data_IF_861137327689
#
_entry.id   IF_861137327689
#
_cell.length_a   1.000
_cell.length_b   1.000
_cell.length_c   1.000
_cell.angle_alpha   90.00
_cell.angle_beta   90.00
_cell.angle_gamma   90.00
#
_symmetry.space_group_name_H-M   'P 1'
#
loop_
_entity.id
_entity.type
_entity.pdbx_description
1 polymer ?
#
# COMPACT_ATOMS: atom_id res chain seq x y z
N UNK A 1 -24.67 3.59 -11.76
CA UNK A 1 -23.95 2.82 -12.75
C UNK A 1 -23.70 1.23 -12.40
N UNK A 2 -23.60 0.04 -13.29
CA UNK A 2 -23.45 -1.11 -12.76
C UNK A 2 -21.94 -1.59 -13.52
N UNK A 3 -21.49 -1.66 -12.35
CA UNK A 3 -20.08 -1.95 -12.40
C UNK A 3 -19.37 -3.76 -12.50
N UNK A 4 -18.24 -4.08 -13.22
CA UNK A 4 -18.09 -5.83 -13.11
C UNK A 4 -16.73 -5.54 -12.93
N UNK A 5 -16.11 -5.75 -11.90
CA UNK A 5 -15.25 -5.47 -11.48
C UNK A 5 -14.45 -6.83 -11.17
N UNK A 6 -13.16 -6.72 -11.71
CA UNK A 6 -12.39 -7.93 -11.67
C UNK A 6 -11.24 -7.69 -11.12
N UNK A 7 -10.60 -8.29 -9.85
CA UNK A 7 -9.69 -8.65 -8.90
C UNK A 7 -9.27 -9.48 -8.80
N UNK A 8 -7.70 -9.32 -8.97
CA UNK A 8 -6.56 -10.56 -8.60
C UNK A 8 -6.74 -11.16 -7.16
N UNK A 9 -7.46 -10.67 -6.72
CA UNK A 9 -7.92 -11.41 -4.62
C UNK A 9 -8.90 -10.51 -4.35
N UNK A 10 -9.19 -11.15 -3.80
CA UNK A 10 -10.84 -10.82 -2.42
C UNK A 10 -10.13 -10.04 -1.68
N UNK A 11 -10.70 -8.48 -1.39
CA UNK A 11 -10.08 -7.86 -0.09
C UNK A 11 -10.45 -8.03 0.78
N UNK A 12 -10.79 -9.15 1.46
CA UNK A 12 -10.80 -9.24 2.78
C UNK A 12 -10.14 -10.76 2.99
N UNK A 13 -9.55 -10.44 4.45
CA UNK A 13 -9.02 -9.64 5.54
C UNK A 13 -8.48 -8.55 5.22
N UNK A 14 -8.23 -7.45 5.57
CA UNK A 14 -7.37 -6.25 5.87
C UNK A 14 -5.84 -6.76 6.06
N UNK A 15 -5.24 -7.34 5.44
CA UNK A 15 -4.41 -7.86 5.49
C UNK A 15 -3.06 -7.32 4.70
N UNK A 16 -3.20 -6.81 3.85
CA UNK A 16 -2.33 -5.39 2.89
C UNK A 16 -3.00 -4.47 2.36
N UNK A 17 -2.21 -3.91 1.51
CA UNK A 17 -2.50 -2.37 1.52
C UNK A 17 -3.40 -1.86 0.15
N UNK A 18 -3.58 -3.26 -0.79
CA UNK A 18 -4.50 -3.55 -1.68
C UNK A 18 -5.61 -3.82 -0.76
N UNK A 19 -5.76 -4.73 -0.14
CA UNK A 19 -7.17 -5.47 0.38
C UNK A 19 -7.96 -4.21 1.05
N UNK A 20 -6.98 -3.33 2.20
CA UNK A 20 -7.67 -1.99 2.07
C UNK A 20 -8.04 -1.28 1.63
N UNK A 21 -7.52 -0.98 0.29
CA UNK A 21 -7.59 0.38 -0.72
C UNK A 21 -9.13 -0.58 -1.70
N UNK A 22 -9.04 -1.47 -2.29
CA UNK A 22 -10.00 -2.11 -2.39
C UNK A 22 -11.22 -2.60 -1.79
N UNK A 23 -11.08 -2.67 -0.46
CA UNK A 23 -12.22 -3.10 0.74
C UNK A 23 -13.01 -1.47 0.92
N UNK A 24 -12.50 -0.44 1.12
CA UNK A 24 -12.93 1.22 0.98
C UNK A 24 -13.56 1.33 0.22
N UNK A 25 -13.05 1.56 -1.49
CA UNK A 25 -13.16 1.78 -2.66
C UNK A 25 -14.49 1.08 -2.71
N UNK A 26 -14.86 0.05 -2.45
CA UNK A 26 -15.64 -0.90 -2.61
C UNK A 26 -17.36 -0.05 -1.77
N UNK A 27 -16.82 -0.33 -0.49
CA UNK A 27 -17.79 0.32 0.97
C UNK A 27 -18.31 1.67 0.30
N UNK A 28 -17.56 2.71 -0.15
CA UNK A 28 -18.12 3.79 -0.34
C UNK A 28 -18.74 3.70 -1.83
N UNK A 29 -18.34 3.50 -3.26
CA UNK A 29 -18.86 3.02 -4.37
C UNK A 29 -20.55 2.30 -4.00
N UNK A 30 -20.54 1.54 -3.34
CA UNK A 30 -21.51 0.72 -3.24
C UNK A 30 -23.05 1.52 -2.98
N UNK A 31 -22.94 2.65 -2.18
CA UNK A 31 -23.74 3.70 -1.87
C UNK A 31 -24.52 4.34 -3.07
N UNK A 32 -23.31 4.57 -4.34
CA UNK A 32 -24.07 5.12 -5.89
C UNK A 32 -23.94 4.32 -6.74
N UNK A 33 -23.63 2.80 -6.71
CA UNK A 33 -23.55 1.93 -7.93
C UNK A 33 -24.01 0.30 -7.51
N UNK A 34 -23.93 0.17 -8.91
CA UNK A 34 -24.45 -1.44 -8.40
C UNK A 34 -22.77 -2.38 -8.94
N UNK A 35 -22.31 -2.75 -7.96
CA UNK A 35 -21.19 -3.61 -7.94
C UNK A 35 -21.26 -5.20 -8.44
N UNK A 36 -20.47 -5.99 -9.59
CA UNK A 36 -20.38 -7.42 -9.80
C UNK A 36 -19.12 -7.46 -9.15
N UNK A 37 -18.70 -8.29 -8.25
CA UNK A 37 -16.98 -8.55 -8.06
C UNK A 37 -16.56 -9.82 -8.85
N UNK A 38 -15.75 -9.81 -9.38
CA UNK A 38 -15.41 -11.05 -9.62
C UNK A 38 -13.31 -11.47 -9.63
N UNK A 39 -13.60 -12.00 -8.62
CA UNK A 39 -12.27 -12.36 -7.58
C UNK A 39 -11.36 -13.25 -7.75
N UNK A 40 -10.34 -13.85 -7.34
CA UNK A 40 -9.08 -15.00 -7.11
C UNK A 40 -9.21 -14.88 -5.13
N UNK A 41 -9.58 -15.96 -5.34
CA UNK A 41 -9.96 -16.47 -3.38
C UNK A 41 -8.60 -17.02 -3.38
N UNK A 42 -7.95 -16.82 -2.20
CA UNK A 42 -6.47 -17.89 -1.37
C UNK A 42 -7.74 -19.02 -0.83
N UNK A 43 -6.69 -19.81 0.04
CA UNK A 43 -6.93 -21.43 0.21
C UNK A 43 -7.50 -20.80 1.63
N UNK A 44 -6.80 -19.65 2.11
CA UNK A 44 -7.05 -18.99 3.50
C UNK A 44 -8.39 -18.22 3.69
N UNK A 45 -8.91 -18.07 2.71
CA UNK A 45 -9.93 -16.78 3.00
C UNK A 45 -11.56 -18.14 2.74
N UNK A 46 -12.30 -17.49 3.77
CA UNK A 46 -13.28 -18.55 4.37
C UNK A 46 -14.89 -17.65 4.00
N UNK A 47 -15.81 -18.82 4.02
CA UNK A 47 -16.88 -17.97 3.73
C UNK A 47 -17.27 -16.76 4.33
N UNK A 48 -16.89 -16.44 5.50
CA UNK A 48 -17.15 -15.17 6.55
C UNK A 48 -16.48 -13.76 5.62
N UNK A 49 -15.33 -14.16 5.31
CA UNK A 49 -14.46 -13.44 4.59
C UNK A 49 -15.30 -12.44 3.37
N UNK A 50 -15.79 -13.83 2.09
CA UNK A 50 -16.83 -13.24 1.27
C UNK A 50 -18.24 -12.75 1.36
N UNK A 51 -19.14 -13.13 2.94
CA UNK A 51 -20.10 -12.71 3.18
C UNK A 51 -19.55 -11.20 4.04
N UNK A 52 -18.09 -10.51 4.22
CA UNK A 52 -18.32 -9.34 4.67
C UNK A 52 -17.93 -8.32 3.35
N UNK A 53 -17.54 -9.28 2.42
CA UNK A 53 -17.40 -8.16 0.83
C UNK A 53 -19.12 -7.67 0.35
N UNK A 54 -19.92 -8.88 0.86
CA UNK A 54 -21.13 -8.91 0.21
C UNK A 54 -21.94 -8.13 0.35
N UNK A 55 -21.54 -7.31 1.81
CA UNK A 55 -22.41 -6.24 2.35
C UNK A 55 -22.15 -5.06 1.19
N UNK A 56 -21.39 -5.01 0.14
CA UNK A 56 -21.01 -4.08 -0.64
C UNK A 56 -20.77 -3.98 -2.46
N UNK A 57 -21.33 -5.53 -2.59
CA UNK A 57 -21.41 -5.77 -3.70
C UNK A 57 -22.91 -6.59 -3.93
N UNK A 58 -23.79 -6.26 -5.20
CA UNK A 58 -25.13 -7.01 -5.24
C UNK A 58 -24.50 -8.85 -5.82
N UNK A 59 -23.54 -8.95 -5.87
CA UNK A 59 -22.80 -10.27 -6.51
C UNK A 59 -21.25 -10.10 -6.59
N UNK A 60 -20.99 -11.60 -6.39
CA UNK A 60 -19.59 -11.88 -5.49
C UNK A 60 -19.49 -13.48 -6.47
N UNK A 61 -18.73 -13.35 -7.08
CA UNK A 61 -18.38 -14.10 -7.94
C UNK A 61 -16.45 -15.00 -7.47
N UNK A 62 -16.33 -15.73 -6.61
CA UNK A 62 -14.88 -16.08 -6.57
C UNK A 62 -14.15 -17.43 -7.41
N UNK A 63 -13.01 -16.81 -7.87
CA UNK A 63 -12.39 -18.74 -8.33
C UNK A 63 -11.22 -18.95 -7.77
N UNK A 64 -11.17 -19.85 -7.26
CA UNK A 64 -9.36 -20.13 -6.66
C UNK A 64 -7.91 -19.63 -7.19
N UNK A 65 -7.16 -19.13 -6.34
CA UNK A 65 -6.26 -18.70 -6.69
C UNK A 65 -5.19 -20.00 -7.21
N UNK A 66 -4.24 -19.97 -8.37
CA UNK A 66 -3.50 -20.73 -8.68
C UNK A 66 -2.09 -20.34 -7.64
N UNK A 67 -1.64 -21.53 -7.24
CA UNK A 67 -0.22 -21.35 -6.62
C UNK A 67 0.59 -20.83 -7.32
N UNK A 68 1.45 -19.51 -6.86
CA UNK A 68 2.22 -18.91 -7.89
C UNK A 68 3.47 -19.71 -8.06
N UNK A 69 3.81 -19.59 -7.03
CA UNK A 69 5.51 -20.96 -6.99
C UNK A 69 5.01 -21.97 -7.25
N UNK A 70 5.06 -22.59 -8.37
CA UNK A 70 5.01 -24.15 -8.48
C UNK A 70 5.93 -24.09 -9.78
N UNK A 71 6.35 -25.70 -9.72
CA UNK A 71 6.97 -25.85 -11.18
C UNK A 71 6.36 -25.84 -12.40
N UNK A 72 4.93 -26.11 -12.45
CA UNK A 72 4.55 -25.83 -13.63
C UNK A 72 4.50 -24.48 -14.08
N UNK A 73 4.01 -23.50 -12.95
CA UNK A 73 3.93 -22.30 -13.37
C UNK A 73 5.69 -21.71 -13.87
N UNK A 74 6.80 -22.00 -13.11
CA UNK A 74 7.88 -21.56 -13.49
C UNK A 74 8.23 -22.03 -14.93
N UNK A 75 8.01 -23.23 -15.24
CA UNK A 75 7.92 -23.73 -17.00
C UNK A 75 7.47 -23.32 -17.71
N UNK A 76 6.33 -23.04 -17.38
CA UNK A 76 5.27 -21.68 -18.07
C UNK A 76 5.56 -20.91 -18.30
N UNK A 77 5.81 -20.06 -17.92
CA UNK A 77 6.67 -18.49 -18.23
C UNK A 77 8.18 -18.73 -18.70
N UNK A 78 9.03 -19.86 -18.73
CA UNK A 78 9.73 -19.96 -19.83
C UNK A 78 9.36 -20.02 -21.17
N UNK A 79 8.57 -20.84 -21.89
CA UNK A 79 7.85 -20.62 -22.72
C UNK A 79 6.60 -19.50 -23.15
N UNK A 80 6.25 -19.32 -22.18
CA UNK A 80 4.95 -18.49 -22.16
C UNK A 80 5.73 -16.86 -22.71
N UNK A 81 4.66 -15.83 -23.19
CA UNK A 81 4.97 -13.92 -23.35
C UNK A 81 4.69 -13.79 -22.41
N UNK A 82 3.83 -14.07 -21.41
CA UNK A 82 3.59 -13.73 -20.11
C UNK A 82 4.58 -14.15 -19.29
N UNK A 83 5.04 -13.01 -18.65
CA UNK A 83 6.07 -12.45 -17.22
C UNK A 83 5.24 -13.87 -16.34
N UNK A 84 6.35 -13.91 -15.24
CA UNK A 84 5.75 -15.15 -13.81
C UNK A 84 4.73 -14.56 -12.96
N UNK A 85 4.45 -13.12 -13.23
CA UNK A 85 3.79 -13.02 -12.44
C UNK A 85 2.44 -13.21 -13.04
N UNK A 86 1.65 -12.49 -14.15
CA UNK A 86 1.26 -12.47 -15.46
C UNK A 86 0.38 -14.21 -15.17
N UNK A 87 1.69 -14.79 -15.27
CA UNK A 87 1.46 -16.57 -15.62
C UNK A 87 0.61 -16.80 -14.71
N UNK A 88 0.55 -16.86 -13.27
CA UNK A 88 0.19 -17.07 -12.10
C UNK A 88 -1.39 -16.62 -11.79
N UNK A 89 -1.67 -15.58 -12.55
CA UNK A 89 -3.20 -15.01 -12.34
C UNK A 89 -3.86 -15.44 -14.11
N UNK A 90 -3.38 -15.80 -14.81
CA UNK A 90 -4.06 -16.82 -15.92
C UNK A 90 -4.84 -18.13 -15.82
N UNK A 91 -6.14 -17.57 -15.13
CA UNK A 91 -7.42 -18.42 -14.86
C UNK A 91 -7.99 -18.40 -15.82
N UNK A 92 -8.23 -20.31 -16.24
CA UNK A 92 -9.56 -20.16 -17.11
C UNK A 92 -11.05 -20.02 -16.67
N UNK A 93 -11.11 -20.28 -15.72
CA UNK A 93 -12.07 -20.12 -14.49
C UNK A 93 -12.31 -18.82 -14.15
N UNK A 94 -11.69 -17.81 -13.94
CA UNK A 94 -12.13 -16.17 -14.14
C UNK A 94 -12.04 -15.97 -15.68
N UNK A 95 -11.55 -15.98 -16.69
CA UNK A 95 -12.36 -15.92 -17.81
C UNK A 95 -13.30 -16.12 -18.23
N UNK A 96 -14.06 -18.09 -17.88
CA UNK A 96 -14.77 -18.18 -18.19
C UNK A 96 -16.42 -17.30 -17.39
N UNK A 97 -15.86 -16.79 -16.10
CA UNK A 97 -16.51 -16.45 -15.20
C UNK A 97 -17.45 -15.05 -15.85
N UNK A 98 -15.97 -14.27 -16.16
CA UNK A 98 -16.43 -12.81 -16.59
C UNK A 98 -17.31 -13.29 -18.42
N UNK A 99 -16.66 -13.94 -18.93
CA UNK A 99 -17.57 -14.23 -20.16
C UNK A 99 -18.99 -14.45 -19.88
N UNK A 100 -19.40 -15.35 -18.75
CA UNK A 100 -20.69 -16.10 -18.70
C UNK A 100 -21.48 -14.42 -17.94
N UNK A 101 -21.09 -13.68 -17.27
CA UNK A 101 -21.49 -12.32 -16.88
C UNK A 101 -21.61 -11.47 -18.00
N UNK A 102 -21.04 -11.47 -18.87
CA UNK A 102 -20.62 -10.63 -20.07
C UNK A 102 -21.85 -10.43 -21.47
N UNK A 103 -22.66 -11.89 -21.00
CA UNK A 103 -23.46 -12.59 -22.06
C UNK A 103 -24.61 -12.50 -21.57
N UNK A 104 -24.80 -12.11 -20.00
CA UNK A 104 -26.51 -12.54 -18.78
C UNK A 104 -26.51 -10.99 -18.40
N UNK A 105 -25.86 -10.14 -18.68
CA UNK A 105 -25.76 -9.00 -17.43
C UNK A 105 -25.09 -7.90 -18.44
N UNK A 106 -26.10 -6.81 -18.29
CA UNK A 106 -25.61 -5.43 -18.92
C UNK A 106 -24.82 -4.86 -17.94
N UNK A 107 -23.51 -4.04 -18.05
CA UNK A 107 -22.77 -3.33 -17.76
C UNK A 107 -22.54 -2.09 -18.32
N UNK A 108 -22.38 -1.32 -17.19
CA UNK A 108 -22.00 0.38 -18.07
C UNK A 108 -20.11 0.32 -18.40
N UNK A 109 -19.45 -0.13 -17.56
CA UNK A 109 -17.85 -0.23 -17.56
C UNK A 109 -17.20 -1.81 -16.64
N UNK A 110 -15.85 -2.09 -17.44
CA UNK A 110 -15.30 -2.80 -16.42
C UNK A 110 -14.09 -2.11 -15.69
N UNK A 111 -14.15 -2.13 -14.47
CA UNK A 111 -12.88 -2.09 -13.63
C UNK A 111 -12.17 -3.14 -13.18
N UNK A 112 -11.11 -3.36 -13.74
CA UNK A 112 -9.98 -3.95 -13.72
C UNK A 112 -9.03 -3.40 -12.41
N UNK A 113 -9.10 -4.61 -11.58
CA UNK A 113 -8.15 -4.26 -10.13
C UNK A 113 -6.59 -5.12 -10.84
N UNK A 114 -5.57 -3.90 -10.93
CA UNK A 114 -4.01 -4.21 -11.34
C UNK A 114 -4.14 -5.25 -13.01
N UNK A 115 -3.05 -5.10 -13.25
CA UNK A 115 -3.05 -5.53 -15.04
C UNK A 115 -3.12 -7.15 -14.64
N UNK A 116 -2.46 -7.55 -13.58
CA UNK A 116 -2.20 -9.08 -13.78
C UNK A 116 -3.55 -10.12 -14.58
N UNK A 117 -4.55 -9.42 -14.03
CA UNK A 117 -5.59 -10.24 -14.43
C UNK A 117 -6.71 -9.93 -15.74
N UNK A 118 -5.74 -8.83 -16.68
CA UNK A 118 -6.30 -8.11 -17.81
C UNK A 118 -6.43 -9.21 -18.95
N UNK A 119 -5.66 -10.19 -19.13
CA UNK A 119 -5.45 -11.32 -19.98
C UNK A 119 -6.55 -12.55 -19.61
N UNK A 120 -7.64 -12.40 -18.93
CA UNK A 120 -9.06 -12.97 -18.77
C UNK A 120 -10.10 -12.14 -18.86
N UNK A 121 -9.76 -10.87 -19.29
CA UNK A 121 -10.90 -10.07 -20.13
C UNK A 121 -10.91 -10.78 -21.93
N UNK A 122 -12.56 -11.24 -22.26
CA UNK A 122 -12.64 -11.88 -23.32
C UNK A 122 -12.50 -10.35 -24.45
N UNK A 123 -12.62 -10.84 -25.69
CA UNK A 123 -12.95 -9.08 -26.36
C UNK A 123 -14.15 -8.84 -25.99
N UNK A 124 -14.03 -7.12 -25.35
CA UNK A 124 -15.30 -6.18 -24.98
C UNK A 124 -15.43 -4.95 -25.61
N UNK A 125 -16.38 -4.61 -25.74
CA UNK A 125 -16.66 -3.22 -26.57
C UNK A 125 -16.98 -2.31 -25.28
N UNK A 126 -17.45 -2.39 -24.25
CA UNK A 126 -17.51 -1.59 -22.90
C UNK A 126 -15.95 -1.28 -22.24
N UNK A 127 -16.12 0.08 -21.95
CA UNK A 127 -15.25 0.88 -21.37
C UNK A 127 -14.66 -0.19 -20.03
N UNK A 128 -13.34 0.12 -20.38
CA UNK A 128 -12.49 -0.73 -19.37
C UNK A 128 -11.77 0.48 -18.50
N UNK A 129 -11.18 0.41 -17.36
CA UNK A 129 -10.85 1.09 -16.09
C UNK A 129 -9.80 0.45 -15.93
N UNK A 130 -8.42 0.59 -15.75
CA UNK A 130 -7.89 -0.09 -15.26
C UNK A 130 -7.05 0.39 -13.56
N UNK A 131 -7.23 -0.12 -12.44
CA UNK A 131 -5.85 0.32 -11.64
C UNK A 131 -4.44 -0.30 -11.52
N UNK A 132 -3.41 0.95 -11.27
CA UNK A 132 -1.97 0.26 -10.96
C UNK A 132 -1.62 0.98 -9.69
N UNK A 133 -1.93 -0.40 -8.93
CA UNK A 133 -1.10 0.09 -7.46
C UNK A 133 0.12 0.25 -7.61
N UNK A 134 1.23 0.11 -8.64
CA UNK A 134 2.65 0.05 -8.21
C UNK A 134 2.83 -0.08 -10.13
N UNK A 135 3.59 0.53 -10.37
CA UNK A 135 5.07 0.72 -11.84
C UNK A 135 5.29 -1.24 -11.59
N UNK A 136 4.93 -2.39 -11.76
CA UNK A 136 5.32 -3.77 -11.67
C UNK A 136 7.26 -4.01 -11.69
N UNK A 137 7.40 -2.85 -13.01
CA UNK A 137 8.36 -3.61 -13.59
C UNK A 137 9.76 -2.66 -13.20
N UNK A 138 9.21 -1.71 -12.93
CA UNK A 138 9.84 -0.56 -11.79
C UNK A 138 10.29 -1.42 -10.58
N UNK A 139 9.45 -1.94 -9.67
CA UNK A 139 9.86 -2.60 -8.07
C UNK A 139 10.62 -3.87 -8.35
N UNK A 140 10.07 -4.58 -9.62
CA UNK A 140 11.03 -5.86 -10.27
C UNK A 140 12.52 -5.28 -10.89
N UNK A 141 12.92 -4.05 -11.64
CA UNK A 141 14.38 -3.74 -11.72
C UNK A 141 14.89 -3.26 -10.52
N UNK A 142 14.56 -2.89 -9.39
CA UNK A 142 14.83 -2.62 -7.98
C UNK A 142 15.57 -3.66 -7.57
N UNK A 143 14.44 -4.75 -7.44
CA UNK A 143 14.95 -6.05 -6.72
C UNK A 143 16.16 -6.82 -7.44
N UNK A 144 16.33 -6.71 -8.74
CA UNK A 144 17.02 -7.19 -9.23
C UNK A 144 18.35 -6.62 -9.11
N UNK A 145 18.52 -5.54 -8.45
CA UNK A 145 19.95 -4.91 -7.99
C UNK A 145 20.56 -5.78 -6.87
N UNK A 146 19.56 -6.08 -6.29
CA UNK A 146 19.94 -7.00 -4.51
C UNK A 146 19.90 -8.36 -5.07
N UNK A 147 19.86 -9.14 -6.19
CA UNK A 147 19.52 -9.97 -6.49
C UNK A 147 20.80 -10.98 -6.89
N UNK A 148 21.54 -12.12 -6.64
CA UNK A 148 22.46 -12.58 -7.21
C UNK A 148 23.03 -12.81 -8.61
N UNK A 149 24.80 -12.69 -8.91
CA UNK A 149 24.21 -12.29 -10.27
C UNK A 149 24.06 -13.11 -11.56
N UNK A 150 23.77 -14.80 -11.10
CA UNK A 150 23.52 -15.86 -11.64
C UNK A 150 22.23 -15.71 -12.15
N UNK A 151 21.29 -15.40 -11.50
CA UNK A 151 19.74 -14.99 -11.14
C UNK A 151 19.42 -13.75 -12.42
N UNK A 152 20.36 -13.28 -12.35
CA UNK A 152 19.97 -11.40 -13.17
C UNK A 152 19.33 -11.50 -14.68
N UNK A 153 20.35 -12.21 -15.59
CA UNK A 153 19.42 -12.85 -16.78
C UNK A 153 18.12 -12.87 -16.84
N UNK A 154 18.06 -14.66 -15.90
CA UNK A 154 16.52 -14.97 -16.13
C UNK A 154 15.28 -14.10 -15.80
N UNK A 155 15.99 -12.82 -14.94
CA UNK A 155 15.11 -11.90 -14.40
C UNK A 155 14.97 -10.90 -15.06
N UNK A 156 15.98 -10.68 -16.29
CA UNK A 156 15.89 -9.51 -17.04
C UNK A 156 14.91 -9.76 -18.04
N UNK A 157 14.81 -10.86 -18.50
CA UNK A 157 14.36 -11.97 -19.45
C UNK A 157 12.49 -11.35 -18.82
N UNK A 158 12.41 -11.86 -17.64
CA UNK A 158 10.96 -11.66 -16.94
C UNK A 158 10.83 -10.17 -16.97
N UNK A 159 11.42 -9.42 -16.42
CA UNK A 159 11.45 -7.70 -16.48
C UNK A 159 10.83 -7.10 -17.68
N UNK A 160 11.40 -7.76 -18.71
CA UNK A 160 11.04 -7.31 -20.44
C UNK A 160 10.17 -7.74 -20.79
N UNK A 161 9.58 -8.48 -20.56
CA UNK A 161 8.31 -9.60 -20.57
C UNK A 161 7.28 -8.31 -19.71
N UNK A 162 7.04 -8.53 -18.78
CA UNK A 162 6.73 -7.68 -17.54
C UNK A 162 5.96 -6.32 -18.10
N UNK A 163 7.26 -5.36 -18.37
CA UNK A 163 7.20 -4.07 -19.22
C UNK A 163 6.49 -4.03 -20.11
N UNK A 164 6.30 -4.96 -20.81
CA UNK A 164 5.34 -5.03 -22.36
C UNK A 164 4.42 -5.50 -22.23
N UNK A 165 3.48 -6.27 -21.54
CA UNK A 165 2.42 -6.76 -20.92
C UNK A 165 1.64 -5.10 -19.89
N UNK A 166 2.42 -4.62 -19.35
CA UNK A 166 2.14 -3.35 -18.62
C UNK A 166 1.82 -2.45 -19.24
N UNK A 167 2.83 -2.09 -20.28
CA UNK A 167 2.23 -1.19 -21.50
C UNK A 167 1.02 -1.39 -22.17
N UNK A 168 1.16 -2.87 -22.74
CA UNK A 168 0.01 -2.80 -23.45
C UNK A 168 -1.11 -2.93 -22.45
N UNK A 169 -1.55 -3.25 -21.21
CA UNK A 169 -2.91 -3.41 -20.67
C UNK A 169 -2.70 -1.72 -20.60
N UNK A 170 -2.14 -0.55 -20.00
CA UNK A 170 -2.40 0.48 -20.19
C UNK A 170 -2.72 1.11 -21.37
N UNK A 171 -2.17 1.00 -22.47
CA UNK A 171 -2.90 1.00 -24.10
C UNK A 171 -3.72 0.72 -24.18
N UNK A 172 -4.71 -0.27 -23.66
CA UNK A 172 -5.71 -1.11 -24.36
C UNK A 172 -6.96 -0.70 -23.23
N UNK A 173 -6.77 0.03 -22.01
CA UNK A 173 -8.04 0.87 -21.07
C UNK A 173 -8.55 1.97 -21.57
N UNK A 174 -9.51 2.23 -21.45
CA UNK A 174 -10.47 3.66 -21.55
C UNK A 174 -9.67 4.81 -21.00
N UNK A 175 -9.29 4.59 -19.67
CA UNK A 175 -8.38 5.27 -18.26
C UNK A 175 -7.72 4.22 -18.02
N UNK A 176 -6.67 4.55 -17.35
CA UNK A 176 -5.97 3.89 -15.86
C UNK A 176 -5.78 4.80 -15.10
N UNK A 177 -5.78 4.27 -13.75
CA UNK A 177 -5.68 4.81 -12.24
C UNK A 177 -4.39 4.39 -11.86
N UNK A 178 -3.81 5.64 -11.21
CA UNK A 178 -2.27 5.78 -11.14
C UNK A 178 -2.47 6.09 -9.44
N UNK A 179 -1.78 5.41 -8.53
CA UNK A 179 -1.69 6.01 -7.30
C UNK A 179 -0.74 7.27 -7.10
N UNK A 180 -0.12 7.65 -7.61
CA UNK A 180 0.82 8.71 -7.57
C UNK A 180 1.32 9.90 -8.61
N UNK A 181 1.37 11.25 -8.35
CA UNK A 181 1.64 11.70 -9.55
C UNK A 181 2.93 10.94 -10.83
N UNK A 182 4.24 10.85 -9.81
CA UNK A 182 4.98 9.59 -10.38
C UNK A 182 4.58 8.82 -11.22
N UNK A 183 3.98 8.07 -10.95
CA UNK A 183 3.15 6.89 -12.23
C UNK A 183 2.70 7.31 -13.03
N UNK A 184 1.25 8.29 -12.66
CA UNK A 184 1.08 8.63 -14.02
C UNK A 184 1.82 9.21 -14.76
N UNK A 185 2.54 10.43 -14.70
CA UNK A 185 3.74 10.66 -15.81
C UNK A 185 4.48 9.73 -16.57
N UNK A 186 4.77 8.83 -16.08
CA UNK A 186 5.25 7.29 -16.69
C UNK A 186 3.96 6.99 -17.64
N UNK A 187 2.78 6.76 -17.26
CA UNK A 187 1.57 5.76 -17.84
C UNK A 187 0.92 6.81 -18.91
N UNK A 188 1.70 8.11 -18.84
CA UNK A 188 0.37 8.93 -19.87
C UNK A 188 1.81 8.61 -21.04
N UNK A 189 2.78 8.32 -21.41
CA UNK A 189 3.39 7.90 -22.62
C UNK A 189 2.35 7.03 -23.43
N UNK A 190 1.64 5.83 -22.79
CA UNK A 190 0.95 5.06 -23.40
C UNK A 190 -0.45 5.11 -23.36
N UNK A 191 -0.86 5.68 -22.11
CA UNK A 191 -2.53 6.27 -22.24
C UNK A 191 -3.00 7.36 -21.90
N UNK A 192 -3.53 8.73 -22.49
CA UNK A 192 -3.72 10.10 -22.30
C UNK A 192 -4.91 10.32 -21.37
N UNK A 193 -5.47 9.35 -20.75
CA UNK A 193 -6.73 9.16 -20.02
C UNK A 193 -5.95 8.70 -18.39
N UNK A 194 -4.88 9.19 -18.06
CA UNK A 194 -4.73 8.98 -16.79
C UNK A 194 -5.28 9.62 -15.38
N UNK A 195 -6.00 9.11 -14.35
CA UNK A 195 -6.59 9.76 -13.13
C UNK A 195 -4.99 9.43 -11.85
N UNK A 196 -4.77 10.65 -10.99
CA UNK A 196 -4.26 9.99 -9.66
C UNK A 196 -5.48 9.36 -8.75
N UNK A 197 -5.71 8.65 -8.45
CA UNK A 197 -6.60 8.21 -7.13
C UNK A 197 -6.06 7.48 -6.02
N UNK A 198 -4.82 8.18 -4.87
CA UNK A 198 -4.28 7.69 -4.06
C UNK A 198 -4.57 6.90 -3.27
N UNK A 199 -4.02 6.13 -2.42
CA UNK A 199 -4.79 5.48 -1.46
C UNK A 199 -4.49 6.51 0.02
N UNK A 200 -5.81 6.19 0.28
CA UNK A 200 -6.61 6.70 1.52
C UNK A 200 -6.78 6.10 2.86
N UNK A 201 -7.35 6.73 3.84
CA UNK A 201 -7.00 6.64 5.10
C UNK A 201 -8.45 6.58 5.81
N UNK A 202 -9.07 5.60 6.88
CA UNK A 202 -10.45 5.91 7.31
C UNK A 202 -9.96 7.04 8.63
N UNK A 203 -10.29 8.46 8.12
CA UNK A 203 -10.14 9.36 9.36
C UNK A 203 -10.96 8.89 10.12
N UNK A 204 -12.54 8.46 10.49
CA UNK A 204 -13.05 8.27 11.33
C UNK A 204 -12.33 6.94 12.69
N UNK A 205 -11.68 6.12 11.83
CA UNK A 205 -11.47 5.13 12.43
C UNK A 205 -9.91 5.25 13.46
N UNK A 206 -9.38 6.38 12.60
CA UNK A 206 -8.49 6.97 13.20
C UNK A 206 -8.29 8.36 14.14
N UNK A 207 -9.71 8.44 14.61
CA UNK A 207 -10.20 9.91 15.40
C UNK A 207 -9.63 9.67 17.08
N UNK A 208 -8.59 9.90 17.21
CA UNK A 208 -7.96 9.85 18.80
C UNK A 208 -8.92 11.04 18.85
N UNK A 209 -10.31 10.45 20.29
CA UNK A 209 -10.80 11.71 20.97
C UNK A 209 -10.53 12.61 21.95
N UNK A 210 -9.06 13.02 21.49
CA UNK A 210 -8.75 14.24 22.12
C UNK A 210 -7.59 14.66 20.85
N UNK A 211 -7.92 14.89 19.69
CA UNK A 211 -6.80 15.87 19.27
C UNK A 211 -6.46 17.05 20.04
N UNK A 212 -5.85 16.34 20.82
CA UNK A 212 -4.70 17.13 22.19
C UNK A 212 -3.29 16.85 21.29
N UNK A 213 -2.78 17.89 20.83
CA UNK A 213 -1.23 18.03 20.49
C UNK A 213 -0.58 17.94 22.03
N UNK A 214 -0.99 16.44 22.47
CA UNK A 214 -0.19 15.73 23.37
C UNK A 214 1.24 14.69 22.99
N UNK A 215 1.85 16.02 23.05
CA UNK A 215 3.07 15.47 23.78
C UNK A 215 2.33 15.22 24.55
N UNK A 216 2.08 13.54 25.08
CA UNK A 216 1.84 13.83 26.45
C UNK A 216 3.20 14.34 27.62
N UNK A 217 2.83 14.65 28.24
CA UNK A 217 3.65 15.52 29.48
C UNK A 217 3.86 13.92 30.40
N UNK A 218 3.98 12.98 29.76
CA UNK A 218 4.72 11.44 30.40
C UNK A 218 6.49 11.80 30.12
N UNK A 219 7.12 11.67 31.13
CA UNK A 219 8.54 12.11 30.90
C UNK A 219 8.68 11.36 30.15
N UNK A 220 8.17 9.99 29.48
CA UNK A 220 9.20 8.76 28.41
C UNK A 220 8.08 8.88 26.95
N UNK A 221 8.64 9.04 26.11
CA UNK A 221 8.34 9.36 25.03
C UNK A 221 8.15 8.23 23.86
N UNK A 222 7.19 7.35 22.91
CA UNK A 222 7.44 5.91 22.41
C UNK A 222 7.86 6.61 21.02
N UNK A 223 8.94 5.65 20.45
CA UNK A 223 9.18 5.91 19.16
C UNK A 223 8.43 4.34 18.16
N UNK A 224 7.29 4.89 17.51
CA UNK A 224 7.31 3.12 17.04
C UNK A 224 7.37 3.03 15.42
N UNK A 225 7.91 2.03 15.09
CA UNK A 225 7.83 1.25 14.03
C UNK A 225 7.19 0.00 13.84
N UNK A 226 5.71 0.53 12.39
CA UNK A 226 5.17 -0.66 12.40
C UNK A 226 5.31 -1.42 10.92
N UNK A 227 4.99 -2.59 10.71
CA UNK A 227 5.19 -3.47 9.64
C UNK A 227 4.79 -4.71 9.54
N UNK A 228 4.62 -5.33 8.18
CA UNK A 228 4.23 -7.20 8.20
C UNK A 228 5.93 -7.15 7.38
N UNK A 229 6.76 -7.89 8.54
CA UNK A 229 8.24 -8.63 7.97
C UNK A 229 8.21 -9.78 7.36
N UNK A 230 7.12 -10.23 6.49
CA UNK A 230 7.41 -10.92 5.57
C UNK A 230 8.02 -10.29 3.84
N UNK A 231 7.59 -8.41 3.99
CA UNK A 231 8.24 -7.51 3.49
C UNK A 231 9.20 -7.34 3.54
N UNK A 232 10.50 -7.24 2.77
CA UNK A 232 11.82 -7.00 2.70
C UNK A 232 12.09 -5.81 2.88
N UNK A 233 11.35 -4.61 2.66
CA UNK A 233 11.38 -3.41 2.98
C UNK A 233 11.39 -2.79 4.82
N UNK A 234 10.21 -3.95 5.28
CA UNK A 234 10.06 -3.48 6.44
C UNK A 234 11.49 -4.13 7.45
N UNK A 235 11.52 -5.21 7.31
CA UNK A 235 13.02 -5.78 7.18
C UNK A 235 14.00 -5.27 7.46
N UNK A 236 14.35 -4.38 6.34
CA UNK A 236 15.80 -3.72 6.07
C UNK A 236 15.84 -2.29 6.74
N UNK A 237 14.60 -1.33 6.75
CA UNK A 237 14.21 -0.14 7.70
C UNK A 237 14.51 -1.14 9.27
N UNK A 238 13.58 -1.78 10.02
CA UNK A 238 13.84 -2.16 11.10
C UNK A 238 15.37 -2.82 11.75
N UNK A 239 16.15 -2.99 10.57
CA UNK A 239 17.66 -3.00 10.61
C UNK A 239 18.39 -1.94 10.49
N UNK A 240 17.99 -1.16 10.02
CA UNK A 240 18.58 0.25 9.93
C UNK A 240 18.18 1.19 11.57
N UNK A 241 17.04 0.98 11.45
CA UNK A 241 16.39 1.42 13.12
C UNK A 241 17.60 1.16 14.32
N UNK A 242 17.55 -0.40 14.11
CA UNK A 242 18.36 -1.00 15.28
C UNK A 242 19.57 -1.15 15.45
N UNK A 243 20.46 -0.70 14.55
CA UNK A 243 21.92 -0.71 13.86
C UNK A 243 22.53 0.62 14.20
N UNK A 244 21.64 1.65 13.42
CA UNK A 244 22.02 2.83 12.93
C UNK A 244 21.59 4.18 13.81
N UNK A 245 20.39 4.26 13.64
CA UNK A 245 19.55 5.16 14.07
C UNK A 245 19.77 5.03 15.51
N UNK A 246 18.93 3.67 16.29
CA UNK A 246 18.44 3.62 17.65
C UNK A 246 19.76 4.01 18.53
N UNK A 247 21.11 3.55 17.83
CA UNK A 247 22.46 3.94 18.95
C UNK A 247 22.51 5.08 19.68
N UNK A 248 22.50 5.60 18.04
CA UNK A 248 23.20 6.73 17.63
C UNK A 248 22.06 8.23 18.50
N UNK A 249 20.66 8.14 18.71
CA UNK A 249 19.52 8.59 19.36
C UNK A 249 19.67 8.37 20.72
N UNK A 250 20.30 6.84 21.15
CA UNK A 250 20.45 6.61 23.00
C UNK A 250 21.60 7.89 23.36
N UNK A 251 22.69 7.53 22.69
CA UNK A 251 23.90 8.49 22.83
C UNK A 251 23.52 9.75 23.07
N UNK A 252 22.70 10.70 22.05
CA UNK A 252 22.73 11.94 22.00
C UNK A 252 21.49 12.17 23.15
N UNK A 253 20.55 11.30 23.37
CA UNK A 253 19.43 12.22 24.37
C UNK A 253 20.20 11.33 26.16
N UNK A 254 21.00 10.72 26.30
CA UNK A 254 21.21 10.35 27.69
C UNK A 254 22.22 11.79 28.53
N UNK A 255 22.52 12.36 27.79
CA UNK A 255 22.72 13.82 28.31
C UNK A 255 21.77 14.75 28.48
N UNK A 256 20.16 14.57 28.65
CA UNK A 256 19.19 15.23 28.54
C UNK A 256 18.11 14.66 29.17
N UNK A 257 17.16 14.98 30.20
CA UNK A 257 16.08 14.77 30.54
C UNK A 257 14.59 13.93 29.83
N UNK A 258 15.11 13.31 28.99
CA UNK A 258 14.08 12.94 27.45
C UNK A 258 13.88 11.02 27.89
N UNK A 259 13.49 10.69 28.58
CA UNK A 259 13.18 9.07 28.42
C UNK A 259 12.28 8.75 26.97
N UNK A 260 12.89 8.00 26.34
CA UNK A 260 12.75 7.61 25.19
C UNK A 260 12.16 5.67 25.37
N UNK A 261 11.48 5.38 24.17
CA UNK A 261 11.43 4.02 24.02
C UNK A 261 11.18 3.18 22.79
N UNK A 262 11.59 2.70 22.00
CA UNK A 262 11.60 2.44 20.44
C UNK A 262 10.41 1.07 20.57
N UNK A 263 9.48 0.50 19.93
CA UNK A 263 8.34 0.04 20.24
C UNK A 263 8.39 -0.49 18.27
N UNK A 264 8.68 -1.96 17.92
CA UNK A 264 8.99 -2.73 16.86
C UNK A 264 7.54 -3.44 16.71
N UNK A 265 6.63 -3.12 15.74
CA UNK A 265 4.95 -3.89 15.94
C UNK A 265 5.17 -4.38 14.70
N UNK A 266 4.43 -5.65 14.40
CA UNK A 266 4.46 -6.11 13.44
C UNK A 266 4.77 -7.53 13.55
N UNK A 267 3.78 -8.44 12.43
CA UNK A 267 3.80 -9.75 12.34
C UNK A 267 4.95 -10.75 11.24
N UNK A 268 5.61 -11.51 12.08
CA UNK A 268 7.05 -12.73 11.43
C UNK A 268 7.85 -11.40 11.57
N UNK A 269 8.01 -10.74 12.58
CA UNK A 269 9.70 -10.04 12.69
C UNK A 269 10.82 -11.40 13.44
N UNK A 270 11.62 -11.18 12.61
CA UNK A 270 12.65 -12.37 12.45
C UNK A 270 13.60 -12.41 13.57
N UNK A 271 14.00 -13.52 14.00
CA UNK A 271 14.76 -13.79 15.16
C UNK A 271 15.90 -13.18 15.77
N UNK A 272 16.90 -12.93 14.37
CA UNK A 272 18.10 -12.07 13.19
C UNK A 272 17.75 -10.34 13.85
N UNK A 273 16.49 -9.72 13.64
CA UNK A 273 16.45 -8.39 14.32
C UNK A 273 15.67 -8.76 16.30
N UNK A 274 15.42 -9.18 16.39
CA UNK A 274 15.02 -9.35 17.86
C UNK A 274 16.58 -9.35 18.54
N UNK A 275 17.32 -10.18 18.33
CA UNK A 275 19.07 -10.38 18.63
C UNK A 275 19.44 -8.39 19.01
N UNK A 276 18.94 -7.65 17.62
CA UNK A 276 19.47 -6.62 17.60
C UNK A 276 18.59 -5.39 19.01
N UNK A 277 17.91 -5.74 19.02
CA UNK A 277 17.44 -4.98 20.43
C UNK A 277 17.71 -5.18 20.98
N UNK A 278 17.71 -3.90 22.09
CA UNK A 278 18.72 -3.80 23.54
C UNK A 278 17.80 -2.92 24.77
N UNK A 279 18.27 -2.23 25.76
CA UNK A 279 17.59 -1.54 26.49
C UNK A 279 16.32 -0.55 26.06
N UNK A 280 15.42 -0.33 26.53
CA UNK A 280 14.69 0.48 25.81
C UNK A 280 13.86 -0.05 24.48
N UNK A 281 13.87 -1.21 23.60
CA UNK A 281 13.78 -2.15 22.53
C UNK A 281 12.72 -2.83 23.18
N UNK A 282 11.46 -2.76 22.43
CA UNK A 282 10.32 -3.56 22.51
C UNK A 282 9.88 -4.09 21.23
N UNK A 283 9.63 -6.00 20.99
CA UNK A 283 8.68 -6.10 19.92
C UNK A 283 7.81 -7.09 19.95
N UNK A 284 6.49 -6.73 19.29
CA UNK A 284 5.26 -7.05 19.60
C UNK A 284 4.85 -7.53 18.42
N UNK A 285 4.66 -8.86 18.56
CA UNK A 285 4.01 -9.29 17.37
C UNK A 285 2.21 -10.00 17.32
N UNK A 286 1.54 -9.29 18.63
CA UNK A 286 0.64 -9.51 19.17
C UNK A 286 -0.19 -8.52 19.40
N UNK A 287 0.13 -7.59 18.73
CA UNK A 287 -0.58 -5.70 18.98
C UNK A 287 -1.93 -5.88 18.14
N UNK A 288 -2.80 -5.42 18.66
CA UNK A 288 -4.31 -4.94 17.92
C UNK A 288 -4.22 -5.16 16.62
N UNK A 289 -5.14 -5.15 15.97
CA UNK A 289 -5.38 -5.89 14.64
C UNK A 289 -5.89 -4.45 14.53
N UNK A 290 -6.38 -3.55 15.27
CA UNK A 290 -6.72 -2.13 14.85
C UNK A 290 -5.72 -0.97 15.14
N UNK A 291 -5.50 -1.14 14.25
CA UNK A 291 -3.96 -0.54 14.14
C UNK A 291 -3.71 1.53 14.57
N UNK A 292 -5.25 1.71 14.79
CA UNK A 292 -5.80 3.22 15.70
C UNK A 292 -5.22 3.08 17.27
N UNK A 293 -5.63 1.51 17.98
CA UNK A 293 -5.03 1.24 19.47
C UNK A 293 -3.26 1.35 19.34
N UNK A 294 -2.41 1.22 18.19
CA UNK A 294 -0.98 1.22 17.97
C UNK A 294 -0.71 2.40 18.31
N UNK A 295 -1.13 3.49 17.38
CA UNK A 295 -1.01 5.15 16.91
C UNK A 295 -1.25 5.93 18.13
N UNK A 296 -2.36 5.28 19.09
CA UNK A 296 -2.70 5.97 20.01
C UNK A 296 -1.60 5.88 20.86
N UNK A 297 -0.48 4.87 21.51
CA UNK A 297 0.66 4.58 22.36
C UNK A 297 1.31 5.42 22.08
N UNK A 298 1.78 5.93 20.74
CA UNK A 298 3.00 6.47 19.77
C UNK A 298 2.96 8.15 19.85
N UNK A 299 4.46 8.50 19.95
CA UNK A 299 4.52 10.02 19.63
C UNK A 299 5.33 10.31 18.52
N UNK A 300 5.92 9.37 18.15
CA UNK A 300 6.76 9.50 16.48
C UNK A 300 6.25 8.07 15.70
N UNK A 301 6.36 8.32 14.51
CA UNK A 301 6.46 6.90 13.88
C UNK A 301 7.74 7.07 13.14
N UNK A 302 8.68 6.06 13.02
CA UNK A 302 9.99 6.31 12.37
C UNK A 302 9.86 5.26 11.65
N UNK A 303 9.61 5.96 10.02
CA UNK A 303 9.74 5.17 8.91
C UNK A 303 10.99 5.39 7.74
N UNK A 304 12.26 4.51 7.83
CA UNK A 304 13.19 4.69 6.97
C UNK A 304 13.46 4.11 5.87
N UNK A 305 12.04 4.07 4.89
CA UNK A 305 11.95 3.15 3.52
C UNK A 305 13.34 3.63 2.94
N UNK A 306 13.90 2.59 2.67
CA UNK A 306 14.65 2.36 1.72
C UNK A 306 14.70 1.80 0.63
N UNK A 307 13.52 0.94 0.61
CA UNK A 307 13.15 -0.16 -0.86
C UNK A 307 11.61 -0.21 -0.95
N UNK A 308 10.93 -0.01 -1.97
CA UNK A 308 9.85 0.03 -2.40
C UNK A 308 9.36 0.85 -2.85
N UNK A 309 7.80 1.40 -2.78
CA UNK A 309 7.38 2.67 -4.02
C UNK A 309 5.89 2.48 -3.57
N UNK A 310 5.23 3.56 -4.06
CA UNK A 310 3.51 4.00 -4.21
C UNK A 310 3.31 4.64 -2.48
N UNK A 311 2.16 5.28 -2.06
CA UNK A 311 1.64 5.89 -1.29
C UNK A 311 1.77 4.71 0.21
N UNK A 312 2.59 5.34 1.13
CA UNK A 312 2.45 4.36 2.52
C UNK A 312 1.11 4.59 3.24
N UNK A 313 0.65 3.70 3.60
CA UNK A 313 -0.26 3.28 4.76
C UNK A 313 0.03 3.47 6.04
N UNK A 314 1.07 3.21 6.20
CA UNK A 314 0.89 3.86 8.06
C UNK A 314 1.51 5.13 8.37
N UNK A 315 2.56 5.92 7.07
CA UNK A 315 2.35 7.23 7.12
C UNK A 315 1.15 8.02 7.26
N UNK A 316 0.48 7.59 6.58
CA UNK A 316 -1.27 8.03 6.47
C UNK A 316 -1.97 7.81 7.66
N UNK A 317 -1.70 6.84 8.24
CA UNK A 317 -2.70 6.53 9.31
C UNK A 317 -2.08 7.25 10.50
N UNK A 318 -0.51 7.30 10.63
CA UNK A 318 0.60 8.32 11.95
C UNK A 318 -0.52 9.46 11.16
N UNK A 319 -0.22 10.18 10.04
CA UNK A 319 -1.16 11.54 10.41
C UNK A 319 -2.17 11.61 10.18
N UNK A 320 -3.19 10.81 10.08
CA UNK A 320 -4.50 10.73 10.68
C UNK A 320 -4.95 10.54 12.01
N UNK A 321 -3.95 10.01 12.70
CA UNK A 321 -3.84 9.69 14.30
C UNK A 321 -3.23 10.75 15.28
N UNK A 322 -2.48 12.31 14.38
CA UNK A 322 -2.31 13.18 14.50
C UNK A 322 -0.57 12.47 15.49
N UNK A 323 0.07 11.93 14.85
CA UNK A 323 1.60 11.17 15.18
C UNK A 323 2.46 11.69 14.36
N UNK A 324 3.17 12.18 14.86
CA UNK A 324 4.60 12.72 13.98
C UNK A 324 5.42 11.65 13.27
N UNK A 325 5.58 12.52 11.84
CA UNK A 325 6.12 11.10 10.49
C UNK A 325 7.79 11.44 10.49
N UNK A 326 8.83 11.02 11.04
CA UNK A 326 9.72 10.83 10.24
C UNK A 326 10.28 9.89 9.14
N UNK A 327 10.66 10.06 8.08
CA UNK A 327 10.35 9.40 7.11
C UNK A 327 11.75 9.61 6.14
N UNK A 328 11.96 8.50 5.09
CA UNK A 328 12.92 8.92 3.68
C UNK A 328 11.87 9.88 2.89
N UNK A 329 12.85 10.48 1.76
CA UNK A 329 12.16 10.82 0.63
C UNK A 329 11.14 9.85 -0.70
N UNK A 330 11.96 8.76 0.04
CA UNK A 330 11.12 7.19 -0.82
C UNK A 330 9.98 7.40 -0.39
N UNK A 331 9.86 6.87 1.41
CA UNK A 331 9.07 6.61 2.17
C UNK A 331 7.77 7.42 2.04
N UNK A 332 8.26 8.72 1.61
CA UNK A 332 7.16 9.97 1.43
C UNK A 332 6.41 10.10 -0.31
N UNK A 333 7.07 9.09 -0.76
CA UNK A 333 6.55 9.16 -2.27
C UNK A 333 5.35 9.01 -2.53
N UNK A 334 4.68 9.45 -2.94
CA UNK A 334 2.89 9.32 -3.46
C UNK A 334 2.48 10.35 -2.42
N UNK A 335 3.27 11.19 -1.47
CA UNK A 335 2.33 11.29 -0.48
C UNK A 335 2.56 13.16 -1.14
N UNK A 336 1.51 14.29 -0.69
CA UNK A 336 1.71 15.34 -1.41
C UNK A 336 2.62 16.35 -0.02
N UNK A 337 3.42 15.60 0.80
CA UNK A 337 4.23 16.44 1.88
C UNK A 337 5.04 16.73 1.43
N UNK A 338 5.46 18.28 2.84
CA UNK A 338 6.75 19.02 2.21
C UNK A 338 7.15 18.74 3.86
N UNK A 339 9.12 18.61 3.46
CA UNK A 339 9.64 18.30 4.51
C UNK A 339 9.06 19.59 5.40
N UNK A 340 9.08 19.28 7.31
CA UNK A 340 9.14 20.29 7.75
C UNK A 340 8.01 21.19 7.98
N UNK A 341 6.75 20.70 7.29
CA UNK A 341 5.39 21.29 7.09
C UNK A 341 4.65 20.24 7.53
N UNK A 342 4.18 18.87 6.95
CA UNK A 342 3.45 17.62 7.31
C UNK A 342 4.11 16.86 8.20
N UNK A 343 5.53 16.30 7.57
CA UNK A 343 6.41 15.99 7.91
C UNK A 343 7.81 15.94 8.06
N UNK A 344 8.45 15.21 8.66
CA UNK A 344 10.30 14.75 8.45
C UNK A 344 10.74 14.42 7.87
N UNK A 345 11.83 15.26 6.97
CA UNK A 345 12.03 13.90 5.90
C UNK A 345 14.02 13.74 6.00
N UNK A 346 14.23 12.91 6.20
CA UNK A 346 15.72 12.34 6.27
C UNK A 346 16.20 11.11 5.51
N UNK A 347 17.13 11.08 4.84
CA UNK A 347 17.68 10.31 4.07
C UNK A 347 18.72 9.78 4.31
N UNK A 348 20.01 9.86 5.68
CA UNK A 348 20.83 9.17 5.82
C UNK A 348 20.63 9.13 7.46
N UNK A 349 21.59 8.56 8.76
CA UNK A 349 21.63 8.31 9.91
C UNK A 349 21.72 9.51 10.49
N UNK A 350 22.46 10.91 10.16
CA UNK A 350 22.64 11.46 10.69
C UNK A 350 21.46 12.72 10.86
N UNK A 351 20.89 13.04 9.44
CA UNK A 351 19.42 13.68 9.86
C UNK A 351 17.98 13.06 10.59
N UNK A 352 18.44 11.26 10.50
CA UNK A 352 16.90 10.78 11.49
C UNK A 352 17.74 11.06 12.61
N UNK A 353 18.41 11.09 13.29
CA UNK A 353 18.96 11.34 14.39
C UNK A 353 18.70 13.11 14.91
N UNK A 354 18.75 13.68 14.20
CA UNK A 354 18.57 15.55 14.26
C UNK A 354 16.95 15.67 14.35
N UNK A 355 16.33 15.06 13.08
CA UNK A 355 14.80 15.52 13.14
C UNK A 355 14.07 14.45 14.26
N UNK A 356 14.44 13.55 14.73
CA UNK A 356 13.70 12.96 15.68
C UNK A 356 13.68 13.28 17.40
N UNK A 357 15.37 13.81 17.09
CA UNK A 357 15.65 14.61 18.64
C UNK A 357 14.96 16.30 18.29
N UNK A 358 15.08 16.84 16.95
CA UNK A 358 14.35 17.82 17.43
C UNK A 358 12.87 17.65 16.98
N UNK A 359 11.68 17.19 16.71
CA UNK A 359 10.75 17.11 16.86
C UNK A 359 10.32 16.63 18.19
N UNK A 360 11.13 15.77 19.24
CA UNK A 360 10.68 15.28 20.23
C UNK A 360 10.67 15.83 21.55
N UNK A 361 12.18 17.64 21.19
CA UNK A 361 12.63 18.71 22.28
C UNK A 361 11.55 19.66 21.95
N UNK A 362 11.14 19.85 20.51
CA UNK A 362 10.02 20.99 19.96
C UNK A 362 8.68 20.95 20.19
N UNK A 363 7.96 21.33 21.12
CA UNK A 363 6.41 21.18 21.21
C UNK A 363 5.76 22.19 19.87
N UNK A 364 6.49 22.97 19.62
CA UNK A 364 5.20 23.93 18.86
C UNK A 364 6.06 23.61 17.40
N UNK A 365 7.31 22.83 16.81
CA UNK A 365 7.35 22.03 15.64
C UNK A 365 6.32 21.05 16.03
N UNK A 366 6.40 19.92 17.01
CA UNK A 366 5.53 18.80 16.67
C UNK A 366 4.26 19.33 16.73
N UNK A 367 3.64 20.32 17.28
CA UNK A 367 1.94 20.81 16.68
C UNK A 367 1.75 21.28 15.70
N UNK A 368 2.31 21.66 15.13
CA UNK A 368 2.45 22.31 13.45
C UNK A 368 2.13 21.36 12.65
N UNK A 369 3.45 20.50 12.47
CA UNK A 369 4.02 19.32 11.82
C UNK A 369 2.13 18.74 12.09
N UNK A 370 1.98 18.46 13.28
CA UNK A 370 0.79 17.12 13.47
C UNK A 370 -0.39 17.94 13.03
N UNK A 371 -0.59 18.56 13.26
CA UNK A 371 -2.02 19.52 12.46
C UNK A 371 -2.05 19.82 11.08
N UNK A 372 -0.91 19.91 10.47
CA UNK A 372 -0.78 20.15 9.37
C UNK A 372 -0.89 18.59 8.51
N UNK A 373 -0.17 18.07 9.16
CA UNK A 373 -0.29 16.57 8.78
C UNK A 373 -1.80 15.88 8.36
N UNK A 374 -2.79 16.31 9.62
CA UNK A 374 -3.85 15.89 9.56
C UNK A 374 -4.81 16.10 9.13
N UNK A 375 -5.05 17.77 8.42
CA UNK A 375 -5.33 18.40 7.64
C UNK A 375 -5.59 17.96 6.18
N UNK A 376 -4.06 18.00 6.08
CA UNK A 376 -3.66 16.96 4.44
C UNK A 376 -4.12 16.19 4.87
N UNK A 377 -4.55 14.74 4.93
CA UNK A 377 -5.33 13.70 5.31
C UNK A 377 -6.81 14.22 5.18
N UNK A 378 -7.26 14.98 6.03
CA UNK A 378 -8.80 15.14 6.10
C UNK A 378 -8.90 15.32 4.44
N UNK A 379 -8.04 16.68 4.20
CA UNK A 379 -8.63 17.51 2.67
C UNK A 379 -8.09 16.23 1.48
N UNK A 380 -7.08 15.73 1.20
CA UNK A 380 -6.29 15.07 0.06
C UNK A 380 -6.66 13.37 0.34
N UNK A 381 -6.18 12.27 1.07
CA UNK A 381 -6.06 11.56 1.61
C UNK A 381 -7.54 10.47 2.35
N UNK A 382 -9.12 11.09 2.54
CA UNK A 382 -9.98 11.03 3.41
C UNK A 382 -10.75 9.73 1.73
N UNK A 383 -10.78 8.27 1.99
CA UNK A 383 -11.73 7.63 1.38
C UNK A 383 -12.59 8.06 0.23
N UNK A 384 -13.57 9.09 0.83
CA UNK A 384 -14.58 9.25 0.15
C UNK A 384 -13.77 10.58 -1.16
N UNK A 385 -13.36 11.56 -0.47
CA UNK A 385 -12.78 12.28 -1.92
C UNK A 385 -11.94 11.76 -2.93
N UNK A 386 -11.22 10.23 -2.12
CA UNK A 386 -10.25 9.42 -3.40
C UNK A 386 -11.17 8.89 -4.19
N UNK A 387 -12.76 8.29 -3.75
CA UNK A 387 -13.47 7.69 -4.31
C UNK A 387 -14.76 8.96 -5.50
N UNK A 388 -14.48 10.18 -5.26
CA UNK A 388 -14.99 10.85 -6.25
C UNK A 388 -13.94 11.07 -7.22
N UNK A 389 -13.20 11.12 -7.43
CA UNK A 389 -11.68 10.83 -7.90
C UNK A 389 -12.02 9.83 -9.11
N UNK A 390 -12.20 8.74 -8.22
CA UNK A 390 -12.24 7.58 -8.97
C UNK A 390 -13.70 7.60 -9.81
N UNK A 391 -14.56 7.79 -9.70
CA UNK A 391 -15.67 8.38 -10.42
C UNK A 391 -15.93 9.44 -11.64
N UNK A 392 -15.04 10.24 -12.03
CA UNK A 392 -14.47 11.13 -12.36
C UNK A 392 -13.99 10.03 -13.79
N UNK A 393 -13.33 9.23 -13.15
CA UNK A 393 -12.32 8.43 -14.35
C UNK A 393 -13.66 7.75 -15.24
N UNK A 394 -14.50 7.57 -14.34
CA UNK A 394 -15.48 6.49 -14.66
C UNK A 394 -16.60 7.12 -15.45
N UNK A 395 -17.05 8.09 -15.25
CA UNK A 395 -17.56 9.64 -15.97
C UNK A 395 -17.32 9.60 -17.53
N UNK A 396 -15.78 9.69 -17.79
CA UNK A 396 -14.76 10.24 -18.40
C UNK A 396 -14.79 8.82 -19.63
N UNK A 397 -15.37 7.88 -19.14
CA UNK A 397 -15.24 6.75 -20.55
C UNK A 397 -16.97 6.11 -20.79
N UNK A 398 -17.32 6.17 -20.43
CA UNK A 398 -19.24 6.46 -20.12
C UNK A 398 -19.73 6.95 -20.58
#
# INVERSE_FOLDING_TARGET
MKILMVSSYLPYPLTSGGHIRLYNILKILSGNHQITLVCEKRPYQTDEDIGEISKFCKKIITVDRKKQWSIKNILRTGFSKYPFLVTGHTNKNLKSQISNLLKNEKFDLIHVETFYVMQNLPKVTLPVVLTEHNIESLIYERFKQSTPFFIKPLLNIDILKLKKIEEKAWTKANAVIAVSKNDRNIIRDFNENVYVVPNGVDIKKFQISNFKSQIKNSGEKTILFIGDFKWVENRDAARMILKDIWPAIKLKIENGKLKIKLWIVGKKIPDSLKRLGGENVSFDENAPSETSKIYEKADLLLSPIRIGGGTSFKILEAMASGVAVVTTRLGAVGLLVKNREEILIADDNQEFVQSITEILNNKNLYEKITKNARSLVEEKYNWENITKELEKAYRSVV
#
